data_IF_020787364053
#
_entry.id   IF_020787364053
#
_cell.length_a   1.000
_cell.length_b   1.000
_cell.length_c   1.000
_cell.angle_alpha   90.00
_cell.angle_beta   90.00
_cell.angle_gamma   90.00
#
_symmetry.space_group_name_H-M   'P 1'
#
loop_
_entity.id
_entity.type
_entity.pdbx_description
1 polymer ?
#
# COMPACT_ATOMS: atom_id res chain seq x y z
N UNK A 1 38.14 -27.10 -17.75
CA UNK A 1 37.95 -26.35 -17.18
C UNK A 1 36.44 -25.88 -17.05
N UNK A 2 35.89 -27.19 -16.19
CA UNK A 2 34.61 -26.68 -16.08
C UNK A 2 33.43 -25.54 -15.52
N UNK A 3 32.65 -25.12 -16.15
CA UNK A 3 31.89 -23.94 -15.68
C UNK A 3 30.82 -24.63 -15.20
N UNK A 4 31.06 -24.11 -13.53
CA UNK A 4 30.21 -24.40 -12.57
C UNK A 4 29.50 -23.19 -11.82
N UNK A 5 28.03 -23.08 -12.79
CA UNK A 5 27.03 -22.34 -12.23
C UNK A 5 25.66 -21.91 -13.00
N UNK A 6 24.62 -23.38 -12.74
CA UNK A 6 23.49 -23.31 -12.46
C UNK A 6 23.01 -23.97 -11.69
N UNK A 7 22.96 -23.41 -10.41
CA UNK A 7 22.04 -23.64 -9.37
C UNK A 7 21.40 -22.27 -8.49
N UNK A 8 20.33 -21.85 -9.21
CA UNK A 8 19.09 -21.04 -7.99
C UNK A 8 17.86 -21.10 -9.05
N UNK A 9 17.54 -21.77 -9.33
CA UNK A 9 16.27 -21.36 -9.68
C UNK A 9 14.90 -22.33 -9.09
N UNK A 10 15.13 -22.99 -8.16
CA UNK A 10 14.60 -23.98 -7.04
C UNK A 10 14.16 -23.19 -5.83
N UNK A 11 14.53 -22.15 -5.97
CA UNK A 11 14.43 -20.99 -4.49
C UNK A 11 13.07 -20.21 -4.65
N UNK A 12 12.87 -20.16 -5.50
CA UNK A 12 11.28 -18.82 -6.12
C UNK A 12 10.45 -19.35 -6.05
N UNK A 13 10.31 -20.62 -6.41
CA UNK A 13 8.91 -21.68 -6.79
C UNK A 13 8.68 -21.68 -5.62
N UNK A 14 9.21 -22.00 -4.45
CA UNK A 14 8.49 -22.56 -3.48
C UNK A 14 8.00 -21.33 -2.31
N UNK A 15 8.73 -20.29 -2.27
CA UNK A 15 7.99 -19.07 -1.31
C UNK A 15 6.84 -18.72 -2.43
N UNK A 16 6.51 -18.80 -3.43
CA UNK A 16 5.54 -18.19 -4.07
C UNK A 16 4.08 -19.13 -4.07
N UNK A 17 4.65 -20.45 -3.33
CA UNK A 17 3.61 -21.43 -3.35
C UNK A 17 3.04 -21.41 -1.71
N UNK A 18 4.09 -20.82 -0.87
CA UNK A 18 3.63 -20.94 0.73
C UNK A 18 3.40 -19.43 0.62
N UNK A 19 3.38 -18.38 -0.06
CA UNK A 19 2.44 -17.28 0.18
C UNK A 19 1.18 -17.35 -0.18
N UNK A 20 0.94 -17.98 -1.41
CA UNK A 20 -0.06 -18.04 -2.05
C UNK A 20 -1.34 -18.69 -0.95
N UNK A 21 -0.45 -20.01 -0.21
CA UNK A 21 -1.36 -20.83 0.51
C UNK A 21 -1.63 -20.08 1.55
N UNK A 22 -0.90 -19.12 1.98
CA UNK A 22 -1.12 -18.26 3.11
C UNK A 22 -2.18 -17.10 2.71
N UNK A 23 -2.48 -16.81 1.57
CA UNK A 23 -3.56 -15.56 1.28
C UNK A 23 -4.78 -16.45 0.77
N UNK A 24 -4.83 -17.48 0.41
CA UNK A 24 -5.75 -18.81 0.34
C UNK A 24 -6.61 -18.76 1.55
N UNK A 25 -5.65 -19.32 2.72
CA UNK A 25 -5.91 -19.22 3.92
C UNK A 25 -6.67 -18.00 4.28
N UNK A 26 -6.21 -16.42 4.21
CA UNK A 26 -6.42 -15.45 4.77
C UNK A 26 -8.09 -15.00 4.21
N UNK A 27 -7.78 -15.67 3.04
CA UNK A 27 -9.58 -14.92 1.97
C UNK A 27 -10.81 -16.27 2.46
N UNK A 28 -9.90 -17.41 3.04
CA UNK A 28 -10.84 -18.58 3.32
C UNK A 28 -11.73 -18.08 4.71
N UNK A 29 -10.46 -17.30 5.86
CA UNK A 29 -11.09 -17.18 7.24
C UNK A 29 -11.98 -16.02 7.21
N UNK A 30 -12.21 -15.09 6.15
CA UNK A 30 -12.56 -13.62 5.81
C UNK A 30 -13.75 -13.97 5.02
N UNK A 31 -13.90 -14.92 4.04
CA UNK A 31 -15.12 -15.20 3.60
C UNK A 31 -15.31 -16.64 3.24
N UNK A 32 -15.79 -17.41 4.66
CA UNK A 32 -15.97 -18.74 4.97
C UNK A 32 -16.79 -19.24 3.78
N UNK A 33 -18.00 -19.00 3.27
CA UNK A 33 -19.03 -19.16 2.14
C UNK A 33 -18.32 -18.83 1.36
N UNK A 34 -17.53 -18.74 0.62
CA UNK A 34 -16.86 -18.34 -0.96
C UNK A 34 -17.26 -17.02 -1.51
N UNK A 35 -18.52 -16.00 -0.82
CA UNK A 35 -18.80 -15.32 -1.51
C UNK A 35 -18.69 -13.71 -0.73
N UNK A 36 -18.51 -13.10 -1.89
CA UNK A 36 -18.17 -11.85 -1.84
C UNK A 36 -19.43 -11.03 -1.10
N UNK A 37 -19.37 -10.26 0.48
CA UNK A 37 -19.99 -9.75 1.24
C UNK A 37 -19.59 -9.49 2.43
N UNK A 38 -19.77 -8.82 3.53
CA UNK A 38 -19.21 -8.35 4.40
C UNK A 38 -18.66 -9.65 5.05
N UNK A 39 -17.45 -9.16 5.66
CA UNK A 39 -15.89 -10.42 6.50
C UNK A 39 -16.75 -10.56 7.71
N UNK A 40 -16.98 -12.06 7.74
CA UNK A 40 -16.89 -12.26 9.45
C UNK A 40 -16.58 -11.64 10.54
N UNK A 41 -17.16 -10.73 11.48
CA UNK A 41 -16.73 -9.76 11.95
C UNK A 41 -16.27 -10.68 13.21
N UNK A 42 -16.35 -11.51 13.69
CA UNK A 42 -16.25 -12.35 14.79
C UNK A 42 -14.53 -13.28 14.56
N UNK A 43 -14.16 -12.86 13.23
CA UNK A 43 -12.82 -13.33 12.91
C UNK A 43 -11.44 -12.46 12.36
N UNK A 44 -11.80 -10.84 12.64
CA UNK A 44 -10.91 -9.67 12.66
C UNK A 44 -9.72 -9.96 13.20
N UNK A 45 -8.81 -10.24 12.25
CA UNK A 45 -7.15 -10.99 12.63
C UNK A 45 -6.48 -9.53 12.48
N UNK A 46 -6.65 -8.82 11.87
CA UNK A 46 -5.88 -7.22 11.44
C UNK A 46 -4.99 -6.92 13.22
N UNK A 47 -4.07 -6.43 12.77
CA UNK A 47 -3.36 -5.96 13.61
C UNK A 47 -3.80 -4.66 14.20
N UNK A 48 -3.64 -4.59 15.91
CA UNK A 48 -4.65 -3.44 16.56
C UNK A 48 -3.64 -2.58 16.29
N UNK A 49 -4.40 -1.38 16.76
CA UNK A 49 -3.72 0.20 16.51
C UNK A 49 -2.50 0.42 17.19
N UNK A 50 -2.04 0.37 18.10
CA UNK A 50 -1.14 0.02 19.38
C UNK A 50 0.71 -0.55 18.00
N UNK A 51 -0.07 -2.17 18.20
CA UNK A 51 0.53 -2.64 17.44
C UNK A 51 1.20 -1.95 15.62
N UNK A 52 0.12 -0.91 15.30
CA UNK A 52 0.45 -0.21 13.70
C UNK A 52 1.81 1.10 14.11
N UNK A 53 0.88 1.37 15.53
CA UNK A 53 1.86 2.62 16.24
C UNK A 53 3.40 2.28 16.32
N UNK A 54 3.45 1.00 16.50
CA UNK A 54 4.90 0.55 16.90
C UNK A 54 5.91 0.07 15.90
N UNK A 55 4.83 -0.46 15.18
CA UNK A 55 5.35 -0.99 13.70
C UNK A 55 5.73 0.73 12.88
N UNK A 56 5.40 1.60 12.68
CA UNK A 56 5.63 2.73 12.34
C UNK A 56 6.80 3.92 12.66
N UNK A 57 6.90 3.70 14.24
CA UNK A 57 7.96 3.76 14.89
C UNK A 57 9.34 3.21 14.74
N UNK A 58 9.08 1.79 14.66
CA UNK A 58 10.25 0.62 13.79
C UNK A 58 10.83 1.27 12.32
N UNK A 59 9.75 1.28 11.57
CA UNK A 59 9.79 1.94 10.18
C UNK A 59 10.75 3.04 9.74
N UNK A 60 10.34 4.33 10.94
CA UNK A 60 10.72 5.27 11.31
C UNK A 60 12.20 5.66 11.03
N UNK A 61 12.55 4.52 12.59
CA UNK A 61 14.08 4.33 13.14
C UNK A 61 14.86 3.60 11.73
N UNK A 62 14.59 2.64 11.43
CA UNK A 62 14.75 1.82 10.52
C UNK A 62 15.69 2.13 8.96
N UNK A 63 14.40 3.03 8.35
CA UNK A 63 14.54 3.75 7.19
C UNK A 63 15.20 4.86 7.14
N UNK A 64 15.05 5.71 8.37
CA UNK A 64 15.53 7.02 8.81
C UNK A 64 14.34 8.29 7.86
N UNK A 65 13.06 7.86 7.89
CA UNK A 65 12.07 8.41 7.08
C UNK A 65 11.28 8.72 7.93
N UNK A 66 10.40 10.06 7.46
CA UNK A 66 8.99 10.41 8.42
C UNK A 66 7.91 9.56 7.99
N UNK A 67 7.20 8.68 9.05
CA UNK A 67 6.02 7.57 8.89
C UNK A 67 5.10 8.11 9.50
N UNK A 68 3.74 8.42 8.78
CA UNK A 68 2.85 8.39 8.93
C UNK A 68 1.90 7.35 9.25
N UNK A 69 0.92 7.05 10.22
CA UNK A 69 -0.22 6.26 10.12
C UNK A 69 -1.37 6.81 10.02
N UNK A 70 -2.15 6.67 8.46
CA UNK A 70 -3.09 7.45 8.28
C UNK A 70 -4.46 6.23 8.13
N UNK A 71 -5.63 6.46 9.11
CA UNK A 71 -6.27 5.49 8.73
C UNK A 71 -7.10 5.85 7.29
N UNK A 72 -7.76 4.86 6.60
CA UNK A 72 -8.76 4.75 5.78
C UNK A 72 -9.63 6.67 5.62
N UNK A 73 -9.50 6.72 4.53
CA UNK A 73 -10.56 8.23 4.62
C UNK A 73 -11.61 7.92 5.09
N UNK A 74 -11.61 9.07 6.25
CA UNK A 74 -12.80 9.67 7.35
C UNK A 74 -14.29 8.90 7.00
N UNK A 75 -14.67 9.17 5.36
CA UNK A 75 -15.81 9.56 4.77
C UNK A 75 -16.12 8.24 4.33
N UNK A 76 -15.09 7.31 3.74
CA UNK A 76 -15.66 5.36 3.29
C UNK A 76 -14.99 4.65 4.37
N UNK A 77 -16.11 3.57 4.86
CA UNK A 77 -15.28 2.52 5.07
C UNK A 77 -14.17 1.78 4.73
N UNK A 78 -12.79 2.26 5.38
CA UNK A 78 -12.37 1.26 4.12
C UNK A 78 -11.53 -0.22 5.15
N UNK A 79 -11.15 -0.97 4.80
CA UNK A 79 -10.44 -2.05 5.04
C UNK A 79 -9.20 -2.24 5.99
N UNK A 80 -8.53 -1.13 5.43
CA UNK A 80 -7.15 -0.87 5.33
C UNK A 80 -7.04 0.57 6.06
N UNK A 81 -5.45 0.42 6.45
CA UNK A 81 -4.91 1.37 7.35
C UNK A 81 -3.40 1.74 6.06
N UNK A 82 -2.97 2.81 5.95
CA UNK A 82 -1.39 3.24 5.49
C UNK A 82 -0.96 3.12 6.56
N UNK A 83 0.11 2.74 6.28
CA UNK A 83 1.64 2.85 7.01
C UNK A 83 2.12 4.38 5.96
N UNK A 84 2.77 5.11 5.95
CA UNK A 84 3.10 5.98 4.85
C UNK A 84 4.58 5.95 5.49
N UNK A 85 5.56 5.57 4.39
CA UNK A 85 7.73 5.60 4.86
C UNK A 85 7.75 6.79 3.58
N UNK A 86 7.86 7.85 4.27
CA UNK A 86 8.29 9.09 3.31
C UNK A 86 10.04 9.26 3.57
N UNK A 87 10.17 9.86 2.50
CA UNK A 87 11.56 10.14 2.20
C UNK A 87 12.63 11.21 3.12
N UNK A 88 11.68 12.41 3.51
CA UNK A 88 11.99 13.87 3.50
C UNK A 88 10.31 14.10 4.59
N UNK A 89 10.87 15.01 5.22
CA UNK A 89 9.58 15.77 6.57
C UNK A 89 9.84 17.53 5.84
N UNK A 90 9.13 18.49 5.29
CA UNK A 90 7.77 18.16 4.83
C UNK A 90 7.30 17.34 3.85
N UNK A 91 6.63 16.76 3.53
CA UNK A 91 6.17 16.30 2.01
C UNK A 91 4.97 16.72 1.85
N UNK A 92 4.57 16.48 0.28
CA UNK A 92 3.71 16.79 -0.29
C UNK A 92 2.49 16.06 0.20
N UNK A 93 2.25 15.27 0.75
CA UNK A 93 1.18 14.26 1.50
C UNK A 93 1.08 14.98 3.06
N UNK A 94 2.03 15.64 3.45
CA UNK A 94 2.21 16.02 4.99
C UNK A 94 1.21 17.55 5.16
N UNK A 95 1.61 18.12 3.84
CA UNK A 95 1.34 19.51 3.62
C UNK A 95 -0.16 19.44 3.28
N UNK A 96 -0.32 18.37 2.14
CA UNK A 96 -2.04 18.03 2.09
C UNK A 96 -3.05 17.89 3.32
N UNK A 97 -2.48 16.50 3.71
CA UNK A 97 -3.62 15.93 4.83
C UNK A 97 -3.26 16.25 6.21
N UNK A 98 -2.02 16.65 6.77
CA UNK A 98 -1.84 17.19 7.84
C UNK A 98 -1.31 18.84 8.24
N UNK A 99 -1.71 19.99 7.27
CA UNK A 99 -1.65 21.24 7.41
C UNK A 99 -0.46 21.82 8.07
N UNK A 100 0.57 21.10 6.97
CA UNK A 100 2.12 20.74 7.97
C UNK A 100 2.37 22.34 6.29
N UNK A 101 3.23 23.87 6.47
CA UNK A 101 3.45 24.82 5.70
C UNK A 101 3.84 23.90 4.80
N UNK A 102 3.79 24.51 3.34
CA UNK A 102 4.94 24.01 2.28
C UNK A 102 5.75 24.43 2.11
N UNK A 103 7.08 23.24 1.64
CA UNK A 103 8.26 24.01 2.17
C UNK A 103 8.87 25.39 0.82
N UNK A 104 9.64 25.89 1.59
CA UNK A 104 9.96 27.02 0.53
C UNK A 104 10.47 27.15 -0.54
N UNK A 105 10.41 25.95 -1.70
CA UNK A 105 10.81 25.97 -3.08
C UNK A 105 9.76 25.82 -3.37
N UNK A 106 9.15 24.79 -3.16
CA UNK A 106 7.43 25.70 -3.86
C UNK A 106 6.94 26.64 -4.16
N UNK A 107 7.53 27.72 -3.23
CA UNK A 107 7.11 29.29 -3.86
C UNK A 107 7.70 29.37 -5.15
N UNK A 108 8.58 28.85 -5.27
CA UNK A 108 9.66 28.92 -6.58
C UNK A 108 8.37 28.12 -7.97
N UNK A 109 7.66 27.57 -7.78
CA UNK A 109 7.41 26.88 -9.05
C UNK A 109 6.18 28.01 -9.79
N UNK A 110 6.64 27.88 -11.06
CA UNK A 110 5.88 28.72 -11.92
C UNK A 110 5.58 27.89 -13.24
N UNK A 111 4.31 28.75 -13.80
CA UNK A 111 3.83 27.59 -14.97
C UNK A 111 3.87 26.29 -14.97
N UNK A 112 4.58 25.50 -16.12
CA UNK A 112 4.54 24.03 -16.14
C UNK A 112 5.23 22.94 -14.93
N UNK A 113 6.39 23.96 -14.04
CA UNK A 113 6.85 23.38 -13.12
C UNK A 113 6.74 23.07 -12.53
N UNK A 114 6.66 21.46 -11.95
CA UNK A 114 6.38 20.35 -10.92
C UNK A 114 7.53 19.84 -10.03
N UNK A 115 7.17 19.97 -8.81
CA UNK A 115 8.12 19.20 -8.16
C UNK A 115 7.87 17.54 -7.89
N UNK A 116 8.46 16.26 -8.38
CA UNK A 116 8.14 15.27 -8.18
C UNK A 116 8.54 14.42 -7.31
N UNK A 117 7.95 13.58 -6.01
CA UNK A 117 8.39 13.18 -5.10
C UNK A 117 8.04 11.10 -5.28
N UNK A 118 9.07 10.66 -4.75
CA UNK A 118 8.65 9.27 -4.38
C UNK A 118 8.80 8.69 -2.90
N UNK A 119 7.48 7.61 -2.90
CA UNK A 119 7.23 7.95 -1.75
C UNK A 119 6.90 5.87 -1.61
N UNK A 120 7.24 5.28 -0.31
CA UNK A 120 6.66 3.81 -0.28
C UNK A 120 5.65 4.28 0.42
N UNK A 121 4.93 3.21 -0.08
CA UNK A 121 3.26 3.21 1.04
C UNK A 121 3.02 1.61 1.55
N UNK A 122 3.05 1.71 3.19
CA UNK A 122 2.85 0.62 3.80
C UNK A 122 1.39 0.51 3.95
N UNK A 123 0.83 -0.71 2.96
CA UNK A 123 -1.18 -0.60 2.91
C UNK A 123 -1.29 -2.16 4.39
N UNK A 124 -1.75 -1.71 5.49
CA UNK A 124 -2.26 -2.90 6.18
C UNK A 124 -3.58 -3.17 5.84
N UNK A 125 -4.11 -4.62 5.92
CA UNK A 125 -5.42 -4.82 6.06
C UNK A 125 -5.77 -5.27 8.03
N UNK A 126 -6.72 -4.07 7.46
CA UNK A 126 -7.90 -4.47 8.84
C UNK A 126 -8.62 -5.48 9.52
N UNK A 127 -8.55 -6.31 8.36
CA UNK A 127 -9.34 -7.79 8.19
C UNK A 127 -8.75 -9.09 8.46
N UNK A 128 -6.80 -8.60 7.97
CA UNK A 128 -6.23 -9.54 7.94
C UNK A 128 -4.85 -9.43 8.27
N UNK A 129 -3.89 -10.30 8.51
CA UNK A 129 -2.48 -10.01 8.74
C UNK A 129 -1.82 -10.01 7.74
N UNK A 130 -2.07 -9.43 6.82
CA UNK A 130 -1.82 -9.36 5.49
C UNK A 130 -1.38 -7.61 4.84
N UNK A 131 -0.29 -7.41 4.81
CA UNK A 131 -0.19 -5.82 3.91
C UNK A 131 1.04 -6.07 2.95
N UNK A 132 1.05 -4.58 2.25
CA UNK A 132 1.07 -4.79 0.73
C UNK A 132 2.18 -3.83 0.61
N UNK A 133 3.09 -3.65 -0.09
CA UNK A 133 3.71 -2.50 -0.13
C UNK A 133 3.68 -1.75 -1.51
N UNK A 134 3.23 -0.21 -1.74
CA UNK A 134 3.21 0.52 -3.00
C UNK A 134 4.22 1.20 -3.32
N UNK A 135 4.26 2.11 -4.14
CA UNK A 135 5.47 3.03 -4.91
C UNK A 135 3.89 3.87 -5.20
N UNK A 136 4.37 5.16 -4.29
CA UNK A 136 3.29 6.43 -4.79
C UNK A 136 4.39 7.52 -5.07
N UNK A 137 4.50 7.93 -6.67
CA UNK A 137 4.61 9.12 -7.26
C UNK A 137 4.10 10.41 -6.61
N UNK A 138 4.04 11.31 -6.43
CA UNK A 138 3.40 12.45 -5.83
C UNK A 138 3.97 13.49 -6.88
N UNK A 139 3.58 14.78 -7.51
CA UNK A 139 3.59 15.71 -8.60
C UNK A 139 2.79 16.86 -7.66
N UNK A 140 3.68 18.25 -7.72
CA UNK A 140 2.97 18.97 -6.71
C UNK A 140 3.14 19.82 -8.15
N UNK A 141 1.82 20.56 -8.51
CA UNK A 141 2.12 21.83 -9.78
C UNK A 141 1.51 22.85 -8.92
N UNK A 142 2.20 23.98 -9.60
CA UNK A 142 1.03 25.15 -9.18
C UNK A 142 -0.49 25.31 -9.43
N UNK A 143 -1.35 25.78 -9.07
CA UNK A 143 -2.73 26.04 -9.41
C UNK A 143 -3.23 27.01 -8.84
N UNK A 144 -3.44 28.23 -9.69
CA UNK A 144 -4.22 29.63 -9.13
C UNK A 144 -3.46 30.56 -7.99
N UNK A 145 -3.93 29.98 -6.60
CA UNK A 145 -3.85 30.95 -5.65
C UNK A 145 -2.67 29.44 -4.69
N UNK A 146 -2.77 28.29 -5.13
CA UNK A 146 -1.72 27.44 -4.66
C UNK A 146 -1.57 26.31 -4.99
N UNK A 147 -1.69 25.07 -4.85
CA UNK A 147 -0.88 23.66 -5.04
C UNK A 147 -2.30 22.27 -5.27
N UNK A 148 -1.55 22.22 -6.66
CA UNK A 148 -2.26 20.61 -6.74
C UNK A 148 -1.45 19.47 -6.75
N UNK A 149 -1.89 18.41 -5.86
CA UNK A 149 -0.90 17.26 -5.64
C UNK A 149 -1.94 16.12 -5.71
N UNK A 150 -0.83 15.49 -7.06
CA UNK A 150 -1.58 14.27 -7.97
C UNK A 150 -0.93 12.90 -7.48
N UNK A 151 -1.23 12.52 -6.96
CA UNK A 151 -0.78 10.77 -6.47
C UNK A 151 -1.46 9.89 -7.02
N UNK A 152 -0.28 9.25 -7.82
CA UNK A 152 -0.39 8.11 -8.29
C UNK A 152 0.14 6.59 -7.88
N UNK A 153 -0.43 5.87 -7.37
CA UNK A 153 0.15 5.05 -6.62
C UNK A 153 0.31 3.46 -7.71
N UNK A 154 1.55 2.95 -7.94
CA UNK A 154 2.55 1.74 -8.34
C UNK A 154 1.92 0.47 -8.10
N UNK A 155 1.74 -0.42 -8.11
CA UNK A 155 1.82 -1.63 -8.29
C UNK A 155 3.04 -2.83 -8.78
N UNK A 156 3.64 -3.13 -7.56
CA UNK A 156 4.80 -3.91 -8.08
C UNK A 156 5.96 -3.40 -8.93
N UNK A 157 5.99 -2.42 -9.05
CA UNK A 157 7.35 -1.77 -9.56
C UNK A 157 8.03 -0.46 -8.77
N UNK A 158 9.29 -0.76 -8.84
CA UNK A 158 10.07 0.50 -7.50
C UNK A 158 10.80 0.60 -8.02
N UNK A 159 11.33 2.03 -8.36
CA UNK A 159 12.36 2.90 -8.77
C UNK A 159 13.77 2.32 -7.90
N UNK A 160 14.75 2.66 -8.66
CA UNK A 160 15.98 2.11 -8.22
C UNK A 160 16.42 2.46 -6.35
N UNK A 161 16.16 3.78 -6.19
CA UNK A 161 16.64 4.55 -5.18
C UNK A 161 15.44 3.83 -3.98
N UNK A 162 14.14 3.50 -4.14
CA UNK A 162 13.22 2.90 -3.20
C UNK A 162 14.07 1.45 -2.91
N UNK A 163 14.17 0.41 -3.85
CA UNK A 163 14.09 -0.71 -3.46
C UNK A 163 14.94 -1.29 -2.37
N UNK A 164 15.94 -0.88 -1.99
CA UNK A 164 16.47 -1.56 -0.87
C UNK A 164 15.76 -0.87 0.87
N UNK A 165 14.68 0.20 0.56
CA UNK A 165 14.43 0.77 1.58
C UNK A 165 12.61 -0.20 1.28
N UNK A 166 12.52 -0.14 0.09
CA UNK A 166 11.63 -1.42 0.50
C UNK A 166 11.71 -2.99 0.75
N UNK A 167 12.62 -3.32 0.85
CA UNK A 167 13.39 -4.80 0.87
C UNK A 167 13.79 -4.58 2.48
N UNK A 168 14.05 -3.53 3.47
CA UNK A 168 13.81 -3.20 4.38
C UNK A 168 12.65 -3.40 5.26
N UNK A 169 11.96 -2.62 5.00
CA UNK A 169 10.38 -2.81 5.13
C UNK A 169 9.66 -3.98 4.98
N UNK A 170 9.95 -4.23 3.99
CA UNK A 170 9.35 -5.82 3.88
C UNK A 170 10.05 -6.97 4.99
N UNK A 171 10.97 -6.61 5.63
CA UNK A 171 12.35 -7.56 5.98
C UNK A 171 11.57 -7.62 7.52
N UNK A 172 11.06 -6.35 8.04
CA UNK A 172 10.37 -5.94 9.46
C UNK A 172 9.10 -6.79 9.70
N UNK A 173 7.98 -6.82 8.45
CA UNK A 173 7.11 -7.50 8.45
C UNK A 173 6.77 -8.52 9.16
N UNK A 174 7.63 -9.70 9.36
CA UNK A 174 7.08 -10.83 9.67
C UNK A 174 7.23 -10.41 11.83
N UNK A 175 8.19 -9.42 11.85
CA UNK A 175 8.26 -9.55 13.71
C UNK A 175 6.58 -9.03 14.07
N UNK A 176 5.78 -8.18 13.16
CA UNK A 176 4.46 -8.00 13.57
C UNK A 176 3.64 -9.17 12.97
N UNK A 177 4.08 -10.43 12.54
CA UNK A 177 3.12 -11.24 12.02
C UNK A 177 2.30 -11.02 10.86
N UNK A 178 2.86 -9.76 9.83
CA UNK A 178 2.16 -9.72 8.90
C UNK A 178 2.66 -10.26 7.75
N UNK A 179 2.28 -10.92 6.50
CA UNK A 179 2.43 -11.54 5.83
C UNK A 179 2.24 -10.82 4.28
N UNK A 180 3.95 -10.39 4.07
CA UNK A 180 3.99 -9.38 2.62
C UNK A 180 3.29 -10.29 1.44
N UNK A 181 2.41 -9.33 1.09
CA UNK A 181 1.70 -9.25 -0.39
C UNK A 181 2.03 -8.57 -1.60
N UNK A 182 2.18 -9.07 -2.84
CA UNK A 182 2.89 -8.12 -3.63
C UNK A 182 1.36 -7.73 -4.13
N UNK A 183 0.95 -6.73 -5.09
CA UNK A 183 -0.05 -6.45 -5.71
C UNK A 183 -0.40 -6.93 -6.67
N UNK A 184 0.96 -7.04 -7.39
CA UNK A 184 0.90 -7.58 -8.98
C UNK A 184 0.38 -9.19 -9.06
N UNK A 185 0.64 -9.86 -7.84
CA UNK A 185 0.51 -11.03 -7.40
C UNK A 185 -1.00 -11.43 -7.11
N UNK A 186 -1.84 -10.87 -6.70
CA UNK A 186 -2.94 -11.13 -5.81
C UNK A 186 -4.06 -9.96 -6.70
N UNK A 187 -3.54 -9.28 -7.81
CA UNK A 187 -4.66 -8.92 -8.84
C UNK A 187 -5.73 -9.79 -10.16
N UNK A 188 -5.24 -10.86 -9.63
CA UNK A 188 -6.46 -11.76 -10.12
C UNK A 188 -7.62 -12.06 -9.17
N UNK A 189 -8.63 -12.42 -9.92
CA UNK A 189 -10.06 -13.07 -9.00
C UNK A 189 -9.47 -14.37 -8.72
N UNK A 190 -10.03 -14.57 -7.12
CA UNK A 190 -9.44 -15.69 -6.55
C UNK A 190 -10.80 -17.26 -7.28
N UNK A 191 -10.09 -18.33 -7.29
CA UNK A 191 -10.77 -19.27 -7.71
C UNK A 191 -11.61 -20.01 -6.43
N UNK A 192 -13.08 -19.85 -7.56
CA UNK A 192 -14.23 -20.40 -6.56
C UNK A 192 -14.99 -19.07 -6.01
N UNK A 193 -14.22 -18.02 -6.06
CA UNK A 193 -15.24 -16.67 -4.83
C UNK A 193 -16.28 -16.52 -6.13
N UNK A 194 -17.70 -16.35 -5.60
CA UNK A 194 -18.46 -15.64 -6.10
C UNK A 194 -18.93 -14.04 -5.88
N UNK A 195 -18.66 -12.90 -6.66
CA UNK A 195 -18.54 -11.76 -6.41
C UNK A 195 -20.23 -10.96 -6.64
N UNK A 196 -21.03 -12.05 -6.26
CA UNK A 196 -22.86 -11.60 -6.36
C UNK A 196 -23.32 -9.89 -7.36
N UNK A 197 -23.54 -9.00 -6.84
CA UNK A 197 -24.16 -8.52 -6.77
C UNK A 197 -22.85 -7.05 -7.45
N UNK A 198 -21.70 -7.34 -6.33
CA UNK A 198 -20.44 -6.47 -6.72
C UNK A 198 -19.81 -6.69 -8.32
N UNK A 199 -19.97 -7.57 -8.62
CA UNK A 199 -19.47 -7.70 -10.10
C UNK A 199 -19.78 -6.29 -10.74
N UNK A 200 -20.94 -5.91 -11.16
CA UNK A 200 -21.70 -4.94 -11.78
C UNK A 200 -20.77 -3.69 -11.18
N UNK A 201 -20.59 -3.63 -10.13
CA UNK A 201 -19.73 -2.63 -9.34
C UNK A 201 -18.59 -2.42 -9.85
N UNK A 202 -17.58 -3.62 -9.64
CA UNK A 202 -16.35 -3.15 -10.09
C UNK A 202 -16.19 -4.06 -11.90
N UNK A 203 -16.91 -3.53 -12.59
CA UNK A 203 -17.19 -3.79 -13.87
C UNK A 203 -16.51 -5.75 -14.28
N UNK A 204 -16.28 -6.62 -13.37
CA UNK A 204 -16.01 -7.71 -13.60
C UNK A 204 -15.83 -8.09 -12.33
N UNK A 205 -14.54 -9.86 -12.34
CA UNK A 205 -14.57 -10.45 -10.90
C UNK A 205 -13.92 -9.30 -10.43
N UNK A 206 -13.99 -9.23 -8.84
CA UNK A 206 -13.02 -8.78 -7.79
C UNK A 206 -11.50 -9.50 -8.15
N UNK A 207 -10.53 -8.82 -7.69
CA UNK A 207 -9.35 -9.68 -7.48
C UNK A 207 -8.97 -9.93 -6.41
N UNK A 208 -8.32 -10.26 -5.98
CA UNK A 208 -7.52 -10.91 -4.21
C UNK A 208 -7.35 -9.91 -3.67
N UNK A 209 -6.91 -8.74 -4.19
CA UNK A 209 -6.74 -7.53 -3.46
C UNK A 209 -7.85 -6.73 -3.31
N UNK A 210 -9.13 -6.83 -4.00
CA UNK A 210 -10.14 -6.11 -3.51
C UNK A 210 -10.90 -7.01 -2.42
N UNK A 211 -10.49 -8.41 -2.20
CA UNK A 211 -10.98 -8.78 -1.00
C UNK A 211 -10.41 -8.55 0.52
N UNK A 212 -9.17 -8.42 0.42
CA UNK A 212 -7.80 -7.91 1.26
C UNK A 212 -7.82 -7.07 1.96
N UNK A 213 -8.38 -5.52 0.62
CA UNK A 213 -8.25 -3.89 0.76
C UNK A 213 -9.37 -3.30 0.19
N UNK A 214 -10.40 -3.32 0.68
CA UNK A 214 -11.11 -2.31 0.37
C UNK A 214 -11.54 -0.98 0.68
N UNK A 215 -11.99 0.10 0.00
CA UNK A 215 -11.41 0.29 -1.63
C UNK A 215 -10.36 -0.21 -1.71
N UNK A 216 -9.87 -1.04 -3.09
CA UNK A 216 -8.94 -0.80 -3.81
C UNK A 216 -7.52 0.01 -3.44
N UNK A 217 -6.09 0.55 -2.88
CA UNK A 217 -5.95 0.84 -3.09
C UNK A 217 -5.02 1.42 -4.16
N UNK A 218 -5.09 0.59 -5.11
CA UNK A 218 -3.97 0.64 -6.51
C UNK A 218 -4.58 1.73 -7.41
N UNK A 219 -5.82 1.72 -7.27
CA UNK A 219 -6.96 2.38 -8.07
C UNK A 219 -7.16 4.07 -8.36
N UNK A 220 -7.06 4.46 -6.98
CA UNK A 220 -7.08 5.76 -6.94
C UNK A 220 -5.89 7.10 -6.89
N UNK A 221 -6.28 7.61 -8.08
CA UNK A 221 -5.44 8.95 -8.46
C UNK A 221 -5.95 9.69 -7.14
N UNK A 222 -5.29 10.04 -6.28
CA UNK A 222 -5.97 11.29 -4.93
C UNK A 222 -5.78 12.26 -6.02
N UNK A 223 -6.15 13.65 -6.30
CA UNK A 223 -5.84 14.91 -6.21
C UNK A 223 -6.02 15.46 -5.37
N UNK A 224 -5.36 16.67 -4.53
CA UNK A 224 -6.04 17.24 -3.33
C UNK A 224 -5.33 18.87 -4.28
N UNK A 225 -6.65 19.71 -3.56
CA UNK A 225 -5.71 21.16 -3.84
C UNK A 225 -4.92 21.97 -2.61
N UNK A 226 -4.12 22.67 -2.57
CA UNK A 226 -3.70 23.41 -1.11
C UNK A 226 -3.46 24.82 -1.13
N UNK A 227 -4.16 25.38 -0.67
CA UNK A 227 -4.06 26.93 -0.51
C UNK A 227 -2.69 27.52 -0.45
N UNK A 228 -2.14 28.35 -1.25
CA UNK A 228 -0.90 29.19 -0.63
C UNK A 228 -0.69 30.10 0.20
#
# INVERSE_FOLDING_TARGET
>A
MGCTSCKSKSGCDHRKGDMMASVDQALAQLYPTRTWGEPDDREVTGPAGDELAALADELAGELRAATFVQPGRDDEPCDYLYVLCMGRSPCAIQVRDHGVPPPAEWASLEGESAIRELYLRLVVSQRARVAAVQQVAVEVVPAGSGYLVNERPRAGVYDAPLLPRMQKLVAILPAYELLHVDFGEIAHAPPGYDAGVWRELFGGEPAIANYLFYPQPTTMVATGFIAG
#
